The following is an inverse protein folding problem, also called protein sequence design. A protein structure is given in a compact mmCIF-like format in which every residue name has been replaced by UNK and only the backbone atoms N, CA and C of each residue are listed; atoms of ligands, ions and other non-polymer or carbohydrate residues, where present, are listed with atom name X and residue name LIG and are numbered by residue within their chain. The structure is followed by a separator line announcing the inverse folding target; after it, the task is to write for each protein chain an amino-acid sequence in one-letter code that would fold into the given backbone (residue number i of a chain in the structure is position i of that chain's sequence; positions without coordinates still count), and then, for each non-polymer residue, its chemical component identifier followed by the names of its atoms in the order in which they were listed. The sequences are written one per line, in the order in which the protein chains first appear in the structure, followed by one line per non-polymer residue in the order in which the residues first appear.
data_IF_177746585488
#
_entry.id   IF_177746585488
#
_cell.length_a   1.000
_cell.length_b   1.000
_cell.length_c   1.000
_cell.angle_alpha   90.00
_cell.angle_beta   90.00
_cell.angle_gamma   90.00
#
_symmetry.space_group_name_H-M   'P 1'
#
loop_
_entity.id
_entity.type
_entity.pdbx_description
1 polymer ?
#
# COMPACT_ATOMS: atom_id res chain seq x y z
N UNK A 1 19.60 8.01 -2.16
CA UNK A 1 19.20 7.44 -1.19
C UNK A 1 19.34 7.25 0.05
N UNK A 2 18.69 7.86 0.95
CA UNK A 2 18.71 8.79 2.29
C UNK A 2 18.96 7.49 3.79
N UNK A 3 19.72 8.05 3.70
CA UNK A 3 20.47 6.66 5.13
C UNK A 3 19.53 6.86 6.45
N UNK A 4 18.69 8.04 6.29
CA UNK A 4 17.97 8.27 7.42
C UNK A 4 16.77 7.21 7.34
N UNK A 5 16.28 6.52 6.43
CA UNK A 5 15.39 5.46 6.42
C UNK A 5 15.98 4.14 7.15
N UNK A 6 17.13 4.07 7.08
CA UNK A 6 17.67 2.76 7.10
C UNK A 6 18.04 2.89 8.61
N UNK A 7 18.14 4.35 9.35
CA UNK A 7 18.47 4.41 10.69
C UNK A 7 17.02 4.21 11.43
N UNK A 8 16.37 4.65 10.36
CA UNK A 8 14.82 4.65 11.40
C UNK A 8 14.36 2.66 11.43
N UNK A 9 14.53 2.31 10.49
CA UNK A 9 14.17 0.97 10.11
C UNK A 9 15.49 -0.15 11.59
N UNK A 10 16.55 0.27 11.70
CA UNK A 10 17.24 -0.48 12.49
C UNK A 10 16.47 -0.07 14.07
N UNK A 11 15.85 1.21 14.13
CA UNK A 11 15.56 1.78 15.60
C UNK A 11 14.00 0.98 15.65
N UNK A 12 13.11 0.34 14.50
CA UNK A 12 12.28 -0.14 14.85
C UNK A 12 12.47 -1.85 15.19
N UNK A 13 13.55 -2.40 14.57
CA UNK A 13 13.88 -3.56 15.06
C UNK A 13 13.97 -3.66 16.79
N UNK A 14 15.07 -2.67 16.94
CA UNK A 14 15.41 -2.71 18.40
C UNK A 14 14.25 -2.41 19.54
N UNK A 15 13.40 -1.46 19.15
CA UNK A 15 12.54 -0.96 20.02
C UNK A 15 11.14 -0.47 18.99
N UNK A 16 10.30 -1.76 18.44
CA UNK A 16 9.35 -1.30 18.32
C UNK A 16 8.31 -0.67 18.58
N UNK A 17 7.71 -0.07 17.73
CA UNK A 17 6.37 0.68 17.82
C UNK A 17 5.39 0.02 19.07
N UNK A 18 4.07 0.35 19.20
CA UNK A 18 2.99 -0.54 20.04
C UNK A 18 3.03 -1.17 19.67
N UNK A 19 2.35 -2.86 20.00
CA UNK A 19 2.31 -4.20 19.67
C UNK A 19 0.77 -3.56 18.80
N UNK A 20 0.01 -2.81 19.29
CA UNK A 20 -1.26 -2.72 18.69
C UNK A 20 -1.20 -1.96 17.21
N UNK A 21 0.03 -1.33 17.13
CA UNK A 21 0.30 -0.75 15.67
C UNK A 21 0.95 -1.47 14.69
N UNK A 22 1.53 -2.47 15.26
CA UNK A 22 2.06 -3.58 14.26
C UNK A 22 0.65 -4.34 13.86
N UNK A 23 0.24 -4.86 14.72
CA UNK A 23 -0.92 -6.11 14.51
C UNK A 23 -1.86 -5.19 13.67
N UNK A 24 -2.43 -3.87 14.36
CA UNK A 24 -3.31 -3.30 12.41
C UNK A 24 -2.61 -3.30 11.41
N UNK A 25 -1.35 -3.29 11.41
CA UNK A 25 -0.35 -3.06 10.01
C UNK A 25 -0.42 -4.55 9.36
N UNK A 26 0.01 -5.90 9.96
CA UNK A 26 0.36 -6.73 10.02
C UNK A 26 -1.10 -7.54 9.53
N UNK A 27 -2.46 -7.04 9.98
CA UNK A 27 -3.80 -7.66 9.72
C UNK A 27 -3.78 -6.66 8.19
N UNK A 28 -3.72 -5.46 8.15
CA UNK A 28 -4.49 -5.02 6.47
C UNK A 28 -2.96 -5.27 5.22
N UNK A 29 -2.14 -5.73 5.70
CA UNK A 29 -1.20 -6.77 4.54
C UNK A 29 -1.42 -7.40 4.33
N UNK A 30 -1.73 -8.72 5.62
CA UNK A 30 -2.24 -9.86 5.65
C UNK A 30 -3.90 -9.74 4.27
N UNK A 31 -4.79 -8.81 4.82
CA UNK A 31 -5.82 -8.49 4.06
C UNK A 31 -5.61 -7.87 2.51
N UNK A 32 -4.89 -7.35 2.08
CA UNK A 32 -4.09 -7.17 0.75
C UNK A 32 -3.77 -8.49 -0.21
N UNK A 33 -3.12 -8.84 0.72
CA UNK A 33 -2.34 -10.36 0.12
C UNK A 33 -3.35 -11.17 -0.16
N UNK A 34 -4.23 -11.28 0.73
CA UNK A 34 -5.75 -12.11 0.50
C UNK A 34 -6.57 -11.81 -0.70
N UNK A 35 -6.67 -10.47 -0.98
CA UNK A 35 -7.54 -9.50 -1.93
C UNK A 35 -6.80 -9.92 -3.50
N UNK A 36 -5.46 -9.66 -2.83
CA UNK A 36 -4.84 -10.07 -4.39
C UNK A 36 -4.76 -11.19 -4.80
N UNK A 37 -4.28 -12.45 -3.93
CA UNK A 37 -4.60 -13.31 -4.18
C UNK A 37 -5.66 -14.00 -4.94
N UNK A 38 -6.97 -13.64 -4.33
CA UNK A 38 -8.31 -13.60 -4.80
C UNK A 38 -8.56 -13.55 -6.39
N UNK A 39 -7.99 -12.04 -6.59
CA UNK A 39 -8.26 -11.30 -7.34
C UNK A 39 -7.32 -12.17 -8.64
N UNK A 40 -5.95 -12.73 -8.54
CA UNK A 40 -5.59 -13.24 -9.38
C UNK A 40 -6.26 -14.70 -9.50
N UNK A 41 -6.69 -15.69 -9.00
CA UNK A 41 -7.62 -17.21 -8.94
C UNK A 41 -9.19 -16.27 -9.55
N UNK A 42 -9.66 -15.74 -9.26
CA UNK A 42 -10.78 -15.58 -9.50
C UNK A 42 -10.85 -14.23 -10.49
N UNK A 43 -10.05 -13.59 -11.28
CA UNK A 43 -9.89 -12.79 -11.89
C UNK A 43 -11.37 -11.33 -11.61
N UNK A 44 -10.53 -10.28 -11.81
CA UNK A 44 -11.27 -8.85 -11.57
C UNK A 44 -12.37 -8.85 -12.76
N UNK A 45 -13.80 -8.74 -11.37
CA UNK A 45 -14.45 -8.01 -12.88
C UNK A 45 -14.90 -7.27 -13.64
N UNK A 46 -15.23 -7.25 -14.86
CA UNK A 46 -14.94 -5.40 -15.41
C UNK A 46 -16.26 -4.68 -14.45
N UNK A 47 -16.81 -4.99 -14.13
CA UNK A 47 -17.75 -4.02 -13.21
C UNK A 47 -17.01 -3.75 -12.20
N UNK A 48 -16.30 -4.19 -11.69
CA UNK A 48 -14.95 -3.24 -10.69
C UNK A 48 -13.69 -2.00 -11.35
N UNK A 49 -13.80 -2.41 -12.60
CA UNK A 49 -12.72 -2.17 -13.47
C UNK A 49 -12.84 -0.60 -13.07
N UNK A 50 -12.34 0.57 -12.39
CA UNK A 50 -12.31 1.98 -12.43
C UNK A 50 -11.97 2.70 -13.67
N UNK A 51 -13.10 2.98 -14.16
CA UNK A 51 -13.30 3.74 -15.69
C UNK A 51 -11.87 4.77 -15.69
N UNK A 52 -11.36 4.64 -16.66
CA UNK A 52 -9.66 5.34 -16.51
C UNK A 52 -9.79 6.54 -16.15
N UNK A 53 -8.42 6.71 -15.38
CA UNK A 53 -8.36 7.55 -14.66
C UNK A 53 -8.65 9.20 -15.32
N UNK A 54 -9.20 10.23 -15.08
CA UNK A 54 -9.27 11.27 -15.32
C UNK A 54 -7.60 11.88 -15.10
N UNK A 55 -6.67 11.70 -15.64
CA UNK A 55 -5.95 12.47 -15.69
C UNK A 55 -5.88 14.02 -16.40
N UNK A 56 -6.84 14.71 -15.36
CA UNK A 56 -6.87 16.37 -15.70
C UNK A 56 -5.17 16.92 -16.29
N UNK A 57 -4.97 16.82 -16.92
CA UNK A 57 -4.40 17.68 -17.38
C UNK A 57 -4.11 19.12 -17.25
N UNK A 58 -3.51 19.63 -16.32
CA UNK A 58 -3.30 20.89 -16.28
C UNK A 58 -3.16 21.72 -17.29
N UNK A 59 -3.83 22.57 -17.74
CA UNK A 59 -3.65 22.96 -18.94
C UNK A 59 -2.91 24.28 -18.75
N UNK A 60 -1.23 24.26 -19.23
CA UNK A 60 -0.02 24.80 -19.06
C UNK A 60 -0.70 26.31 -19.70
N UNK A 61 -1.17 26.95 -19.04
CA UNK A 61 -1.62 28.42 -19.73
C UNK A 61 -0.04 29.44 -20.02
N UNK A 62 -0.34 28.88 -21.23
CA UNK A 62 0.32 30.35 -22.29
C UNK A 62 0.81 31.30 -21.83
#
# INVERSE_FOLDING_TARGET
MNFFWLLRMKRWAQHPPSKSRVILVLCVVIFCLILYAVEQWIGWPDALTPAGGVRRGVPLMR
#
